data_IF_424397797756
#
_entry.id   IF_424397797756
#
_cell.length_a   1.000
_cell.length_b   1.000
_cell.length_c   1.000
_cell.angle_alpha   90.00
_cell.angle_beta   90.00
_cell.angle_gamma   90.00
#
_symmetry.space_group_name_H-M   'P 1'
#
loop_
_entity.id
_entity.type
_entity.pdbx_description
1 polymer ?
#
# COMPACT_ATOMS: atom_id res chain seq x y z
N UNK A 1 26.16 -17.19 -0.31
CA UNK A 1 25.53 -17.06 0.86
C UNK A 1 25.51 -15.57 1.52
N UNK A 2 24.44 -15.86 2.02
CA UNK A 2 24.35 -14.25 2.71
C UNK A 2 24.87 -14.20 4.28
N UNK A 3 25.55 -13.33 4.58
CA UNK A 3 26.07 -12.71 5.50
C UNK A 3 24.99 -11.91 6.24
N UNK A 4 25.04 -12.17 7.29
CA UNK A 4 24.01 -11.47 8.90
C UNK A 4 24.64 -10.87 9.66
N UNK A 5 25.98 -11.18 9.55
CA UNK A 5 26.42 -10.20 10.75
C UNK A 5 26.25 -8.66 11.06
N UNK A 6 25.62 -8.30 12.28
CA UNK A 6 25.25 -6.56 12.40
C UNK A 6 23.82 -6.31 11.81
N UNK A 7 23.10 -7.24 11.00
CA UNK A 7 22.14 -7.10 9.93
C UNK A 7 21.16 -6.99 11.34
N UNK A 8 19.48 -6.66 10.50
CA UNK A 8 18.47 -6.78 11.68
C UNK A 8 17.50 -7.94 10.55
N UNK A 9 17.07 -9.33 10.83
CA UNK A 9 16.95 -10.04 10.57
C UNK A 9 14.87 -9.66 11.09
N UNK A 10 13.97 -9.46 9.93
CA UNK A 10 12.41 -9.17 11.13
C UNK A 10 11.77 -10.90 10.60
N UNK A 11 11.34 -11.56 11.41
CA UNK A 11 10.33 -12.49 11.58
C UNK A 11 8.92 -12.29 11.79
N UNK A 12 8.15 -11.80 10.55
CA UNK A 12 6.67 -11.29 10.57
C UNK A 12 5.82 -12.19 10.36
N UNK A 13 4.75 -12.12 11.37
CA UNK A 13 3.74 -12.83 11.15
C UNK A 13 2.43 -11.73 10.73
N UNK A 14 2.29 -12.08 9.35
CA UNK A 14 1.20 -11.03 8.85
C UNK A 14 -0.03 -11.75 8.42
N UNK A 15 -1.17 -11.45 8.79
CA UNK A 15 -2.42 -11.69 8.46
C UNK A 15 -3.23 -11.35 6.67
N UNK A 16 -2.43 -10.32 6.38
CA UNK A 16 -2.65 -9.56 4.93
C UNK A 16 -1.43 -9.71 4.22
N UNK A 17 -0.94 -10.52 3.80
CA UNK A 17 -0.13 -10.96 2.66
C UNK A 17 -0.59 -11.55 1.29
N UNK A 18 -0.07 -11.82 0.26
CA UNK A 18 -0.53 -12.18 -0.66
C UNK A 18 1.54 -13.08 -1.65
N UNK A 19 0.93 -14.45 -1.83
CA UNK A 19 2.49 -14.70 -2.98
C UNK A 19 1.97 -14.42 -4.18
N UNK A 20 2.51 -13.94 -4.61
CA UNK A 20 2.74 -13.43 -6.32
C UNK A 20 3.07 -14.53 -7.43
N UNK A 21 3.56 -15.85 -6.57
CA UNK A 21 4.11 -16.84 -7.75
C UNK A 21 4.82 -16.52 -8.72
N UNK A 22 4.49 -17.05 -9.68
CA UNK A 22 4.95 -16.97 -11.08
C UNK A 22 4.66 -16.06 -11.74
N UNK A 23 4.00 -14.33 -11.30
CA UNK A 23 3.29 -13.61 -11.66
C UNK A 23 4.16 -12.40 -11.37
N UNK A 24 5.61 -12.68 -10.94
CA UNK A 24 6.57 -11.41 -10.80
C UNK A 24 7.78 -11.49 -11.54
N UNK A 25 8.71 -10.11 -11.81
CA UNK A 25 9.52 -10.32 -12.94
C UNK A 25 10.91 -10.86 -12.18
N UNK A 26 10.79 -12.20 -10.98
CA UNK A 26 12.09 -12.52 -10.37
C UNK A 26 12.58 -14.33 -10.21
N UNK A 27 13.07 -14.87 -10.19
CA UNK A 27 13.29 -16.09 -10.29
C UNK A 27 12.90 -17.34 -9.10
N UNK A 28 13.15 -15.45 -7.71
CA UNK A 28 13.00 -16.24 -6.98
C UNK A 28 11.15 -15.91 -6.66
N UNK A 29 10.60 -17.43 -6.18
CA UNK A 29 9.07 -17.38 -6.16
C UNK A 29 8.78 -17.09 -4.55
N UNK A 30 9.44 -17.18 -3.66
CA UNK A 30 9.14 -17.09 -2.13
C UNK A 30 8.97 -15.63 -1.38
N UNK A 31 9.18 -15.28 -2.43
CA UNK A 31 8.89 -13.41 -2.08
C UNK A 31 6.99 -13.48 -1.56
N UNK A 32 6.76 -12.52 -1.15
CA UNK A 32 5.54 -12.15 -0.08
C UNK A 32 5.39 -10.71 -0.19
N UNK A 33 4.47 -10.22 -0.62
CA UNK A 33 3.80 -9.17 -0.89
C UNK A 33 2.99 -8.51 0.46
N UNK A 34 3.63 -7.66 1.73
CA UNK A 34 2.61 -7.72 2.23
C UNK A 34 1.65 -6.34 2.07
N UNK A 35 0.69 -6.28 2.99
CA UNK A 35 0.02 -5.10 2.94
C UNK A 35 0.52 -3.64 3.27
N UNK A 36 0.50 -2.44 2.56
CA UNK A 36 0.82 -1.22 2.97
C UNK A 36 0.02 -0.53 4.00
N UNK A 37 -1.20 -1.44 4.22
CA UNK A 37 -1.49 -0.31 5.50
C UNK A 37 -1.04 -1.58 6.84
N UNK A 38 -0.94 -2.43 6.56
CA UNK A 38 -0.67 -3.71 7.86
C UNK A 38 0.03 -2.96 9.02
N UNK A 39 -0.55 -2.89 10.20
CA UNK A 39 0.37 -1.77 11.32
C UNK A 39 0.87 -3.49 12.04
N UNK A 40 2.60 -3.69 12.41
CA UNK A 40 3.01 -4.30 13.66
C UNK A 40 3.60 -3.77 14.83
N UNK A 41 3.20 -4.59 15.56
CA UNK A 41 3.96 -4.89 17.07
C UNK A 41 4.92 -5.47 17.00
N UNK A 42 6.08 -5.24 18.19
CA UNK A 42 7.42 -5.78 18.34
C UNK A 42 6.75 -6.55 19.57
N UNK A 43 6.83 -8.37 19.35
CA UNK A 43 6.83 -8.90 20.35
C UNK A 43 7.75 -9.30 20.71
N UNK A 44 9.15 -9.17 20.12
CA UNK A 44 10.67 -9.67 20.45
C UNK A 44 11.66 -9.30 19.78
N UNK A 45 12.74 -8.92 20.87
CA UNK A 45 14.48 -8.72 20.02
C UNK A 45 15.17 -9.98 20.68
N UNK A 46 15.69 -10.10 19.34
CA UNK A 46 16.82 -11.53 19.97
C UNK A 46 17.67 -11.22 19.63
N UNK A 47 18.50 -11.68 20.17
CA UNK A 47 19.98 -11.62 19.39
C UNK A 47 20.38 -13.41 19.05
N UNK A 48 20.70 -13.72 17.99
CA UNK A 48 20.89 -14.99 16.98
C UNK A 48 21.91 -14.62 17.07
N UNK A 49 22.58 -16.31 16.86
CA UNK A 49 23.75 -16.50 16.41
C UNK A 49 23.49 -17.71 15.01
N UNK A 50 24.16 -17.34 14.01
CA UNK A 50 24.17 -17.50 12.66
C UNK A 50 24.93 -19.69 13.05
N UNK A 51 24.13 -20.35 13.24
CA UNK A 51 24.74 -22.04 13.48
C UNK A 51 25.88 -22.43 12.46
N UNK A 52 25.82 -21.63 11.11
CA UNK A 52 27.26 -21.77 10.00
C UNK A 52 28.11 -20.91 10.18
N UNK A 53 28.14 -19.41 10.39
CA UNK A 53 29.25 -18.54 10.40
C UNK A 53 29.50 -18.26 11.52
N UNK A 54 29.05 -18.36 13.07
CA UNK A 54 29.34 -17.69 13.98
C UNK A 54 29.20 -16.33 14.15
N UNK A 55 28.16 -15.87 13.14
CA UNK A 55 27.92 -13.88 13.18
C UNK A 55 26.71 -13.85 14.04
N UNK A 56 26.81 -12.99 14.80
CA UNK A 56 25.61 -12.61 15.50
C UNK A 56 24.64 -11.36 15.05
N UNK A 57 23.44 -11.82 14.82
CA UNK A 57 22.22 -11.16 14.08
C UNK A 57 21.21 -10.55 14.86
N UNK A 58 20.35 -9.50 14.71
CA UNK A 58 19.19 -9.10 15.72
C UNK A 58 18.40 -9.78 15.33
N UNK A 59 17.38 -10.64 15.42
CA UNK A 59 15.93 -11.02 14.98
C UNK A 59 15.18 -10.36 15.74
N UNK A 60 14.47 -9.90 14.63
CA UNK A 60 13.29 -9.05 15.97
C UNK A 60 11.83 -9.27 15.34
N UNK A 61 10.79 -9.96 15.89
CA UNK A 61 9.22 -10.60 16.12
C UNK A 61 8.45 -9.33 15.54
N UNK A 62 7.45 -9.48 14.54
CA UNK A 62 6.95 -8.65 14.36
C UNK A 62 5.22 -9.85 14.04
N UNK A 63 4.72 -9.13 14.91
CA UNK A 63 3.18 -9.73 14.74
C UNK A 63 2.03 -8.14 14.36
N UNK A 64 1.06 -8.95 13.86
CA UNK A 64 -0.13 -8.14 13.39
C UNK A 64 -1.00 -7.43 14.37
N UNK A 65 -0.76 -5.89 14.33
CA UNK A 65 -1.80 -4.99 15.00
C UNK A 65 -2.73 -4.73 14.59
N UNK A 66 -2.60 -4.16 13.85
CA UNK A 66 -4.04 -3.16 12.79
C UNK A 66 -3.88 -3.24 11.21
N UNK A 67 -5.10 -2.58 10.58
CA UNK A 67 -5.09 -2.43 9.50
C UNK A 67 -5.17 -0.68 9.42
N UNK A 68 -4.58 0.28 9.03
CA UNK A 68 -4.56 1.32 9.39
C UNK A 68 -4.31 2.20 7.81
N UNK A 69 -5.57 2.44 7.62
CA UNK A 69 -5.05 3.71 6.31
C UNK A 69 -5.72 4.95 6.32
N UNK A 70 -4.90 5.94 6.00
CA UNK A 70 -4.68 7.55 5.91
C UNK A 70 -5.51 7.75 4.82
N UNK A 71 -5.64 6.82 3.55
CA UNK A 71 -6.09 7.02 2.44
C UNK A 71 -7.42 7.13 1.93
N UNK A 72 -8.18 8.46 1.71
CA UNK A 72 -9.19 8.62 1.84
C UNK A 72 -9.75 8.20 0.50
N UNK A 73 -9.47 7.57 -0.12
CA UNK A 73 -10.34 7.00 -1.70
C UNK A 73 -10.41 8.40 -2.71
N UNK A 74 -9.44 9.24 -2.59
CA UNK A 74 -9.73 10.36 -3.43
C UNK A 74 -9.53 10.27 -5.10
N UNK A 75 -8.78 9.17 -5.69
CA UNK A 75 -9.37 8.73 -7.31
C UNK A 75 -10.41 8.60 -7.69
N UNK A 76 -11.49 8.49 -6.46
CA UNK A 76 -13.15 8.59 -6.79
C UNK A 76 -13.66 10.06 -6.68
N UNK A 77 -12.57 11.05 -6.58
CA UNK A 77 -13.06 12.06 -6.40
C UNK A 77 -13.96 12.52 -8.00
N UNK A 78 -14.63 11.69 -8.58
CA UNK A 78 -16.05 12.67 -9.72
C UNK A 78 -16.24 13.83 -8.51
N UNK A 79 -16.08 14.58 -8.58
CA UNK A 79 -16.99 15.76 -8.21
C UNK A 79 -18.55 15.52 -9.01
N UNK A 80 -19.77 15.66 -8.11
CA UNK A 80 -21.18 15.52 -9.23
C UNK A 80 -20.43 16.97 -9.98
N UNK A 81 -20.62 16.78 -11.36
CA UNK A 81 -20.59 17.94 -12.24
C UNK A 81 -21.93 18.63 -11.69
N UNK A 82 -22.15 19.19 -10.35
CA UNK A 82 -22.79 20.44 -9.85
C UNK A 82 -22.63 21.74 -10.73
N UNK A 83 -22.72 21.46 -11.89
CA UNK A 83 -22.40 22.79 -12.99
C UNK A 83 -23.96 23.05 -13.02
N UNK A 84 -24.54 23.90 -12.60
CA UNK A 84 -25.88 24.19 -12.36
C UNK A 84 -26.30 24.63 -14.03
N UNK A 85 -27.07 23.50 -14.14
CA UNK A 85 -27.99 23.78 -15.89
C UNK A 85 -28.35 25.16 -15.78
N UNK A 86 -28.79 25.63 -15.48
CA UNK A 86 -29.46 26.65 -15.40
C UNK A 86 -28.91 27.91 -15.97
N UNK A 87 -27.42 27.84 -16.08
CA UNK A 87 -26.50 28.97 -16.73
C UNK A 87 -26.39 29.07 -18.03
N UNK A 88 -26.30 27.23 -18.43
CA UNK A 88 -26.60 26.93 -20.03
C UNK A 88 -27.73 27.45 -20.49
N UNK A 89 -28.62 27.15 -19.76
CA UNK A 89 -30.53 27.40 -20.16
C UNK A 89 -30.35 28.90 -20.82
N UNK A 90 -29.76 29.91 -19.97
CA UNK A 90 -29.89 31.05 -19.98
C UNK A 90 -29.13 31.38 -21.29
N UNK A 91 -27.53 31.21 -21.08
CA UNK A 91 -26.70 31.55 -22.26
C UNK A 91 -27.58 31.07 -24.03
N UNK A 92 -28.31 29.61 -23.82
CA UNK A 92 -29.01 29.09 -25.13
C UNK A 92 -29.91 30.27 -25.41
N UNK A 93 -30.78 30.88 -24.21
CA UNK A 93 -32.05 31.73 -24.69
C UNK A 93 -31.28 32.60 -25.25
N UNK A 94 -30.29 33.35 -24.91
CA UNK A 94 -29.59 34.97 -25.20
C UNK A 94 -29.28 34.67 -26.44
N UNK A 95 -28.61 33.34 -26.66
CA UNK A 95 -27.98 32.84 -27.97
C UNK A 95 -29.45 32.87 -29.11
N UNK A 96 -30.56 32.15 -29.40
CA UNK A 96 -31.64 32.12 -29.33
C UNK A 96 -31.99 33.81 -29.90
N UNK A 97 -32.55 34.59 -28.50
CA UNK A 97 -32.73 35.82 -29.55
C UNK A 97 -32.16 36.44 -30.02
N UNK A 98 -30.79 36.25 -29.99
CA UNK A 98 -29.64 36.82 -31.08
C UNK A 98 -29.37 36.58 -32.59
N UNK A 99 -30.03 35.16 -32.49
CA UNK A 99 -29.77 34.92 -34.01
C UNK A 99 -31.18 34.47 -34.68
N UNK A 100 -32.59 34.60 -33.89
CA UNK A 100 -33.96 34.69 -34.63
C UNK A 100 -34.51 36.25 -34.32
N UNK A 101 -34.14 36.38 -33.96
CA UNK A 101 -34.53 38.10 -34.21
C UNK A 101 -33.96 38.82 -35.21
#
# INVERSE_FOLDING_TARGET
MVDFDGQFVFNITSCYFINPGANICTADQDMVLLSPTEEFTVEAVNKLKDSINESEYTGIVLKHSSLNSTHNCYILSRSPADVSSQWLVLMLVILSLFFFN
#
